data_IF_289325737648
#
_entry.id   IF_289325737648
#
_cell.length_a   1.000
_cell.length_b   1.000
_cell.length_c   1.000
_cell.angle_alpha   90.00
_cell.angle_beta   90.00
_cell.angle_gamma   90.00
#
_symmetry.space_group_name_H-M   'P 1'
#
loop_
_entity.id
_entity.type
_entity.pdbx_description
1 polymer ?
#
# COMPACT_ATOMS: atom_id res chain seq x y z
N UNK A 1 39.31 20.29 -7.48
CA UNK A 1 38.55 19.02 -7.87
C UNK A 1 37.80 19.02 -6.99
N UNK A 2 36.03 19.29 -7.09
CA UNK A 2 34.84 18.70 -6.49
C UNK A 2 34.80 17.25 -7.18
N UNK A 3 34.85 16.28 -6.08
CA UNK A 3 34.08 15.13 -6.41
C UNK A 3 33.49 14.84 -5.06
N UNK A 4 31.89 15.50 -4.89
CA UNK A 4 31.04 14.88 -4.05
C UNK A 4 30.79 13.43 -3.66
N UNK A 5 31.04 12.62 -2.70
CA UNK A 5 30.00 11.59 -2.20
C UNK A 5 29.32 10.51 -3.30
N UNK A 6 29.99 9.49 -3.13
CA UNK A 6 29.06 8.47 -3.32
C UNK A 6 27.91 7.71 -2.53
N UNK A 7 27.43 8.09 -3.37
CA UNK A 7 25.56 8.22 -3.12
C UNK A 7 25.33 6.38 -3.02
N UNK A 8 24.60 6.04 -2.08
CA UNK A 8 24.37 4.73 -2.13
C UNK A 8 23.16 4.32 -2.91
N UNK A 9 23.56 2.97 -4.00
CA UNK A 9 22.60 2.73 -4.78
C UNK A 9 21.01 2.77 -3.98
N UNK A 10 20.39 3.55 -5.04
CA UNK A 10 18.76 3.60 -4.79
C UNK A 10 18.33 2.39 -4.67
N UNK A 11 17.59 1.73 -3.83
CA UNK A 11 17.20 0.43 -4.37
C UNK A 11 16.46 -0.19 -5.47
N UNK A 12 16.71 -0.41 -6.20
CA UNK A 12 15.90 -0.97 -7.60
C UNK A 12 14.08 -1.03 -7.55
N UNK A 13 14.23 -1.92 -6.71
CA UNK A 13 12.53 -2.05 -6.48
C UNK A 13 12.16 -2.02 -5.28
N UNK A 14 11.80 -1.09 -4.96
CA UNK A 14 11.02 -0.64 -3.18
C UNK A 14 10.13 -1.79 -3.56
N UNK A 15 9.83 -2.99 -2.81
CA UNK A 15 8.78 -3.84 -2.54
C UNK A 15 7.16 -2.90 -1.82
N UNK A 16 6.51 -2.47 -2.99
CA UNK A 16 4.86 -1.68 -2.65
C UNK A 16 5.15 -2.31 -1.09
N UNK A 17 5.12 -1.92 -0.24
CA UNK A 17 4.12 -2.56 1.09
C UNK A 17 3.04 -2.87 0.53
N UNK A 18 2.54 -4.05 1.30
CA UNK A 18 0.83 -5.19 0.79
C UNK A 18 -0.01 -4.06 1.87
N UNK A 19 -0.76 -2.94 0.66
CA UNK A 19 -1.57 -2.31 1.15
C UNK A 19 -2.86 -2.91 1.59
N UNK A 20 -3.49 -3.61 2.28
CA UNK A 20 -4.56 -3.66 2.97
C UNK A 20 -5.19 -2.21 2.42
N UNK A 21 -6.41 -2.53 1.53
CA UNK A 21 -7.02 -1.28 1.47
C UNK A 21 -8.33 -0.95 2.72
N UNK A 22 -8.15 -1.68 3.54
CA UNK A 22 -8.92 -1.62 4.97
C UNK A 22 -8.04 -0.96 5.93
N UNK A 23 -6.60 -1.00 5.78
CA UNK A 23 -5.52 -0.66 6.53
C UNK A 23 -5.69 1.11 6.90
N UNK A 24 -5.87 2.02 5.41
CA UNK A 24 -5.54 3.23 5.78
C UNK A 24 -6.62 4.03 6.18
N UNK A 25 -6.32 5.17 6.46
CA UNK A 25 -6.72 6.63 7.58
C UNK A 25 -8.16 6.17 7.07
N UNK A 26 -8.49 6.56 5.64
CA UNK A 26 -9.81 6.31 5.19
C UNK A 26 -10.46 5.36 4.93
N UNK A 27 -10.36 3.86 5.18
CA UNK A 27 -10.34 2.43 5.14
C UNK A 27 -12.35 3.01 5.06
N UNK A 28 -12.89 2.31 4.09
CA UNK A 28 -14.29 1.67 4.79
C UNK A 28 -14.32 0.41 5.80
N UNK A 29 -14.87 1.06 6.67
CA UNK A 29 -15.52 -0.02 8.08
C UNK A 29 -15.98 -0.81 7.48
N UNK A 30 -15.67 -2.14 7.47
CA UNK A 30 -16.31 -3.64 7.35
C UNK A 30 -17.23 -3.94 8.16
N UNK A 31 -18.76 -4.02 8.21
CA UNK A 31 -19.55 -4.27 8.35
C UNK A 31 -20.47 -5.28 7.75
N UNK A 32 -20.76 -6.42 8.64
CA UNK A 32 -21.72 -8.37 8.04
C UNK A 32 -23.05 -7.59 7.64
N UNK A 33 -23.34 -5.80 7.34
CA UNK A 33 -24.91 -5.63 6.99
C UNK A 33 -24.68 -4.88 5.45
N UNK A 34 -22.79 -4.73 5.33
CA UNK A 34 -22.78 -3.89 4.42
C UNK A 34 -22.36 -5.10 2.97
N UNK A 35 -23.94 -5.54 2.68
CA UNK A 35 -23.83 -6.69 1.53
C UNK A 35 -23.78 -6.16 -0.28
N UNK A 36 -23.07 -4.63 -0.41
CA UNK A 36 -22.18 -4.38 -1.63
C UNK A 36 -20.76 -4.47 -1.28
N UNK A 37 -20.48 -3.98 -0.19
CA UNK A 37 -18.78 -4.15 -0.19
C UNK A 37 -18.64 -5.60 0.00
N UNK A 38 -19.07 -6.53 0.94
CA UNK A 38 -19.20 -7.99 1.00
C UNK A 38 -19.26 -8.53 -0.77
N UNK A 39 -20.33 -8.23 -1.55
CA UNK A 39 -20.54 -8.75 -2.92
C UNK A 39 -19.25 -8.37 -4.14
N UNK A 40 -18.26 -7.66 -3.27
CA UNK A 40 -16.88 -7.11 -4.29
C UNK A 40 -15.99 -7.97 -4.35
N UNK A 41 -15.95 -8.85 -2.98
CA UNK A 41 -15.01 -10.04 -2.49
C UNK A 41 -15.12 -11.26 -2.68
N UNK A 42 -16.54 -11.87 -2.66
CA UNK A 42 -17.01 -13.04 -3.41
C UNK A 42 -16.70 -13.52 -4.83
N UNK A 43 -15.75 -14.19 -5.00
CA UNK A 43 -15.76 -15.28 -6.39
C UNK A 43 -17.16 -16.38 -6.81
#
# INVERSE_FOLDING_TARGET
>A
MAMIHQLPSRRPFMRRRKTCPFSGTNAPKIDYKDIKLLQRYIS
#
